data_IF_790284279188
#
_entry.id   IF_790284279188
#
_cell.length_a   1.000
_cell.length_b   1.000
_cell.length_c   1.000
_cell.angle_alpha   90.00
_cell.angle_beta   90.00
_cell.angle_gamma   90.00
#
_symmetry.space_group_name_H-M   'P 1'
#
loop_
_entity.id
_entity.type
_entity.pdbx_description
1 polymer ?
#
# COMPACT_ATOMS: atom_id res chain seq x y z
N UNK A 1 -17.37 18.49 3.50
CA UNK A 1 -17.55 16.81 2.60
C UNK A 1 -16.12 16.40 2.68
N UNK A 2 -15.74 15.94 4.31
CA UNK A 2 -14.16 15.35 4.60
C UNK A 2 -13.92 14.14 2.79
N UNK A 3 -12.74 13.79 2.56
CA UNK A 3 -12.42 13.40 1.52
C UNK A 3 -11.78 12.27 2.39
N UNK A 4 -11.97 10.56 2.34
CA UNK A 4 -10.87 9.94 2.82
C UNK A 4 -9.77 9.65 2.06
N UNK A 5 -8.69 9.33 2.66
CA UNK A 5 -7.42 9.08 2.17
C UNK A 5 -7.23 7.75 0.80
N UNK A 6 -6.31 7.84 0.12
CA UNK A 6 -7.02 6.93 -1.23
C UNK A 6 -6.69 5.45 -0.95
N UNK A 7 -5.87 5.19 0.36
CA UNK A 7 -5.88 3.51 0.64
C UNK A 7 -6.89 3.12 1.54
N UNK A 8 -7.38 4.24 2.37
CA UNK A 8 -8.58 3.40 3.04
C UNK A 8 -9.81 3.87 2.36
N UNK A 9 -9.70 4.52 1.22
CA UNK A 9 -10.79 4.62 0.26
C UNK A 9 -11.42 3.50 -1.07
N UNK A 10 -10.13 2.72 -1.49
CA UNK A 10 -10.71 1.72 -2.16
C UNK A 10 -11.09 0.29 -1.12
N UNK A 11 -10.78 0.17 0.06
CA UNK A 11 -11.28 -0.74 1.15
C UNK A 11 -12.41 -0.71 1.70
N UNK A 12 -13.12 0.82 1.24
CA UNK A 12 -14.58 1.21 1.52
C UNK A 12 -15.86 1.14 0.65
N UNK A 13 -14.71 1.04 -0.68
CA UNK A 13 -15.77 0.94 -1.88
C UNK A 13 -16.30 -0.51 -1.95
N UNK A 14 -15.49 -1.04 -2.17
CA UNK A 14 -15.92 -2.34 -2.09
C UNK A 14 -16.69 -3.27 -1.29
N UNK A 15 -16.86 -2.01 -0.03
CA UNK A 15 -17.81 -3.08 1.48
C UNK A 15 -19.56 -2.89 1.06
N UNK A 16 -20.49 -2.06 0.02
CA UNK A 16 -20.99 -1.72 -0.17
C UNK A 16 -22.02 -2.65 -0.61
N UNK A 17 -21.97 -3.75 -1.05
CA UNK A 17 -22.86 -4.85 -2.19
C UNK A 17 -22.94 -6.07 -1.42
N UNK A 18 -22.93 -6.59 -0.14
CA UNK A 18 -22.97 -8.01 -0.22
C UNK A 18 -23.84 -8.01 1.37
N UNK A 19 -25.73 -8.07 1.72
CA UNK A 19 -26.29 -8.38 2.68
C UNK A 19 -26.09 -9.67 2.57
N UNK A 20 -25.78 -10.56 2.58
CA UNK A 20 -25.79 -11.90 2.42
C UNK A 20 -26.31 -12.79 4.04
N UNK A 21 -27.45 -12.87 3.79
CA UNK A 21 -28.11 -13.63 5.72
C UNK A 21 -26.87 -14.89 6.16
N UNK A 22 -26.59 -14.48 7.32
CA UNK A 22 -25.94 -15.16 8.40
C UNK A 22 -26.59 -16.99 8.22
N UNK A 23 -25.56 -17.82 7.98
CA UNK A 23 -26.06 -19.24 8.19
C UNK A 23 -25.66 -19.40 9.90
N UNK A 24 -26.87 -19.45 10.82
CA UNK A 24 -26.15 -19.61 11.97
C UNK A 24 -25.61 -20.90 12.34
N UNK A 25 -24.31 -20.54 12.81
CA UNK A 25 -23.86 -22.17 13.95
C UNK A 25 -22.46 -22.31 13.33
N UNK A 26 -21.83 -21.95 12.23
CA UNK A 26 -20.49 -22.15 12.11
C UNK A 26 -19.73 -20.95 12.81
N UNK A 27 -18.72 -21.10 13.70
CA UNK A 27 -17.63 -20.10 14.21
C UNK A 27 -17.63 -19.26 13.59
N UNK A 28 -16.84 -18.21 13.32
CA UNK A 28 -15.97 -17.36 12.63
C UNK A 28 -14.63 -17.86 12.10
N UNK A 29 -13.84 -19.01 12.58
CA UNK A 29 -12.91 -19.25 11.71
C UNK A 29 -13.74 -20.76 10.71
N UNK A 30 -14.65 -20.61 11.17
CA UNK A 30 -15.20 -21.45 9.85
C UNK A 30 -15.43 -21.02 8.99
N UNK A 31 -16.38 -20.39 8.97
CA UNK A 31 -16.98 -19.40 8.03
C UNK A 31 -15.72 -18.77 6.92
N UNK A 32 -14.54 -18.28 7.46
CA UNK A 32 -13.26 -18.26 6.59
C UNK A 32 -12.72 -19.31 6.22
N UNK A 33 -12.47 -19.97 6.93
CA UNK A 33 -12.14 -21.75 5.94
C UNK A 33 -12.67 -21.75 4.87
N UNK A 34 -14.58 -22.26 5.34
CA UNK A 34 -15.30 -22.57 4.33
C UNK A 34 -15.53 -21.65 2.63
N UNK A 35 -15.31 -20.18 3.22
CA UNK A 35 -14.86 -18.84 2.18
C UNK A 35 -13.82 -19.14 1.45
N UNK A 36 -12.93 -19.58 1.89
CA UNK A 36 -11.33 -19.56 1.58
C UNK A 36 -11.18 -21.29 0.46
N UNK A 37 -12.06 -21.94 0.76
CA UNK A 37 -12.63 -23.45 -0.01
C UNK A 37 -13.46 -23.22 -1.09
N UNK A 38 -14.15 -22.32 -1.02
CA UNK A 38 -15.32 -22.45 -2.06
C UNK A 38 -14.75 -21.47 -3.20
N UNK A 39 -13.58 -20.38 -2.80
CA UNK A 39 -14.02 -19.44 -3.60
C UNK A 39 -12.21 -18.36 -4.44
N UNK A 40 -11.61 -19.13 -2.95
CA UNK A 40 -10.09 -18.47 -3.67
C UNK A 40 -9.25 -19.34 -4.96
N UNK A 41 -9.20 -19.53 -5.71
CA UNK A 41 -8.36 -19.65 -6.69
C UNK A 41 -7.69 -20.97 -6.44
N UNK A 42 -6.59 -20.62 -5.47
CA UNK A 42 -5.76 -21.83 -5.13
C UNK A 42 -5.06 -21.63 -3.12
N UNK A 43 -6.29 -22.12 -2.41
CA UNK A 43 -5.25 -21.44 -1.08
C UNK A 43 -4.87 -22.73 -0.27
N UNK A 44 -4.11 -23.25 -0.85
CA UNK A 44 -2.98 -24.04 -0.74
C UNK A 44 -1.60 -24.05 -1.34
N UNK A 45 -1.20 -22.75 -1.72
CA UNK A 45 -0.23 -22.40 -3.04
C UNK A 45 1.09 -22.56 -1.56
N UNK A 46 1.04 -21.55 -0.30
CA UNK A 46 2.42 -21.38 0.51
C UNK A 46 2.04 -22.33 1.80
N UNK A 47 0.40 -22.78 1.79
CA UNK A 47 0.20 -24.23 3.00
C UNK A 47 -0.15 -25.06 2.34
N UNK A 48 0.16 -26.60 3.31
CA UNK A 48 -0.72 -27.78 2.93
C UNK A 48 -1.98 -27.53 3.55
N UNK A 49 -3.00 -28.75 2.81
CA UNK A 49 -4.23 -28.23 3.22
C UNK A 49 -4.71 -28.96 4.91
N UNK A 50 -3.49 -30.07 4.86
CA UNK A 50 -4.04 -30.55 6.43
C UNK A 50 -3.20 -28.84 7.48
N UNK A 51 -2.24 -28.62 7.23
CA UNK A 51 -2.20 -27.31 7.82
C UNK A 51 -2.84 -26.38 8.25
N UNK A 52 -3.67 -26.41 6.91
CA UNK A 52 -4.85 -25.04 7.05
C UNK A 52 -5.87 -25.49 7.44
N UNK A 53 -5.92 -26.54 7.61
CA UNK A 53 -7.80 -27.44 8.23
C UNK A 53 -7.15 -27.33 9.87
N UNK A 54 -6.07 -27.86 10.64
CA UNK A 54 -5.67 -27.67 11.80
C UNK A 54 -5.04 -27.01 11.74
N UNK A 55 -4.95 -25.35 11.16
CA UNK A 55 -5.26 -23.87 11.76
C UNK A 55 -6.93 -23.25 12.28
N UNK A 56 -7.47 -23.75 11.62
CA UNK A 56 -8.25 -23.24 11.26
C UNK A 56 -9.37 -24.29 12.50
N UNK A 57 -9.48 -25.25 12.76
CA UNK A 57 -9.55 -26.40 13.49
C UNK A 57 -9.23 -25.59 15.30
N UNK A 58 -8.06 -25.37 15.19
CA UNK A 58 -7.34 -24.98 16.41
C UNK A 58 -7.94 -23.76 16.77
N UNK A 59 -7.99 -22.51 15.72
CA UNK A 59 -8.71 -21.29 16.14
C UNK A 59 -10.46 -21.61 16.70
N UNK A 60 -10.94 -22.61 16.44
CA UNK A 60 -12.05 -22.58 16.59
C UNK A 60 -12.24 -23.04 17.65
N UNK A 61 -11.87 -23.99 18.17
CA UNK A 61 -11.80 -24.63 19.70
C UNK A 61 -11.22 -23.65 20.36
N UNK A 62 -10.65 -22.37 20.13
CA UNK A 62 -10.14 -21.16 21.50
C UNK A 62 -10.62 -20.13 20.98
N UNK A 63 -11.99 -20.19 19.99
CA UNK A 63 -12.36 -18.64 19.62
C UNK A 63 -12.60 -18.64 20.50
N UNK A 64 -14.41 -18.83 21.18
CA UNK A 64 -14.44 -17.88 23.00
C UNK A 64 -13.61 -17.49 23.69
N UNK A 65 -12.47 -18.29 24.30
CA UNK A 65 -11.67 -17.86 25.18
C UNK A 65 -10.68 -16.62 24.17
N UNK A 66 -10.15 -16.73 23.22
CA UNK A 66 -9.68 -15.30 22.23
C UNK A 66 -10.61 -14.24 22.36
N UNK A 67 -12.46 -14.29 22.01
CA UNK A 67 -13.03 -13.47 22.01
C UNK A 67 -12.89 -12.62 23.66
N UNK A 68 -12.85 -13.23 24.50
CA UNK A 68 -13.19 -12.63 25.89
C UNK A 68 -11.72 -12.02 26.04
N UNK A 69 -10.76 -12.65 25.67
CA UNK A 69 -9.31 -12.13 25.93
C UNK A 69 -9.08 -10.51 24.79
N UNK A 70 -9.83 -10.79 23.58
CA UNK A 70 -9.32 -9.45 22.81
C UNK A 70 -8.72 -10.26 21.74
N UNK A 71 -8.16 -11.08 21.57
CA UNK A 71 -7.14 -11.88 20.55
C UNK A 71 -7.43 -12.24 19.44
N UNK A 72 -9.04 -12.43 19.32
CA UNK A 72 -9.35 -13.33 18.30
C UNK A 72 -8.96 -12.94 17.33
N UNK A 73 -9.65 -11.49 16.81
CA UNK A 73 -9.12 -11.30 15.27
C UNK A 73 -7.71 -10.94 15.18
N UNK A 74 -6.67 -10.98 15.76
CA UNK A 74 -5.25 -11.34 15.85
C UNK A 74 -4.91 -12.54 15.54
N UNK A 75 -5.60 -13.30 16.30
CA UNK A 75 -5.37 -14.47 16.01
C UNK A 75 -5.87 -15.38 14.72
N UNK A 76 -7.10 -14.60 14.03
CA UNK A 76 -7.44 -14.82 12.51
C UNK A 76 -6.45 -14.09 11.76
N UNK A 77 -6.34 -13.01 12.24
CA UNK A 77 -5.51 -12.63 10.95
C UNK A 77 -3.65 -13.38 10.81
N UNK A 78 -2.99 -13.57 11.69
CA UNK A 78 -1.91 -14.08 11.68
C UNK A 78 -1.94 -15.60 11.20
N UNK A 79 -3.51 -16.23 11.76
CA UNK A 79 -3.73 -17.36 10.02
C UNK A 79 -3.72 -16.79 8.53
N UNK A 80 -4.76 -16.26 8.53
CA UNK A 80 -5.20 -15.52 7.03
C UNK A 80 -3.50 -14.87 6.36
N UNK A 81 -2.95 -14.44 7.11
CA UNK A 81 -1.19 -13.81 6.71
C UNK A 81 -0.59 -14.53 6.33
N UNK A 82 -0.63 -16.28 6.89
CA UNK A 82 -0.02 -16.99 6.76
C UNK A 82 -0.17 -18.04 5.24
N UNK A 83 -0.87 -17.68 4.46
CA UNK A 83 -1.71 -18.13 2.89
C UNK A 83 -0.47 -17.21 2.14
N UNK A 84 -0.09 -16.21 2.22
CA UNK A 84 1.12 -15.73 1.59
C UNK A 84 0.23 -15.12 0.59
N UNK A 85 -1.08 -14.86 0.53
CA UNK A 85 -1.61 -13.77 -1.00
C UNK A 85 -1.68 -12.71 -0.21
N UNK A 86 -1.02 -11.81 -0.79
CA UNK A 86 -1.21 -10.25 -0.65
C UNK A 86 -2.36 -9.51 -0.70
N UNK A 87 -2.97 -9.88 -1.34
CA UNK A 87 -4.23 -9.45 -1.84
C UNK A 87 -6.05 -10.46 -0.96
N UNK A 88 -5.33 -11.76 0.03
CA UNK A 88 -6.54 -11.98 0.67
C UNK A 88 -5.79 -11.45 2.36
N UNK A 89 -6.39 -11.07 3.08
CA UNK A 89 -6.06 -9.35 4.64
C UNK A 89 -7.61 -10.07 5.35
N UNK A 90 -7.26 -10.01 6.43
CA UNK A 90 -8.07 -9.98 7.51
C UNK A 90 -8.36 -8.45 7.59
N UNK A 91 -9.66 -7.65 7.67
CA UNK A 91 -9.23 -6.42 7.78
C UNK A 91 -10.53 -5.86 9.19
N UNK A 92 -10.21 -5.83 10.38
CA UNK A 92 -10.50 -5.52 11.66
C UNK A 92 -10.66 -3.58 11.79
N UNK A 93 -11.73 -3.00 11.33
CA UNK A 93 -11.91 -1.47 12.01
C UNK A 93 -11.74 -1.12 13.30
N UNK A 94 -11.46 -2.23 14.14
CA UNK A 94 -11.18 -1.32 15.67
C UNK A 94 -9.93 -0.91 15.55
N UNK A 95 -8.96 -1.76 14.74
CA UNK A 95 -7.56 -1.54 14.66
C UNK A 95 -7.06 -0.01 14.56
N UNK A 96 -8.08 0.49 13.25
CA UNK A 96 -7.50 1.54 13.07
C UNK A 96 -8.50 2.93 13.62
N UNK A 97 -9.19 2.15 14.65
CA UNK A 97 -9.60 3.79 15.80
C UNK A 97 -8.48 4.33 16.57
N UNK A 98 -7.61 4.02 16.92
CA UNK A 98 -5.99 4.68 17.88
C UNK A 98 -4.97 4.39 17.04
N UNK A 99 -4.26 5.41 16.91
CA UNK A 99 -3.60 6.28 15.88
C UNK A 99 -1.88 6.86 16.27
N UNK A 100 -1.05 6.15 15.69
CA UNK A 100 0.11 7.48 16.20
C UNK A 100 -0.36 9.04 15.25
N UNK A 101 0.14 9.81 15.89
CA UNK A 101 -0.73 11.12 15.26
C UNK A 101 0.78 11.95 14.43
N UNK A 102 1.40 10.57 13.71
CA UNK A 102 2.01 10.48 12.77
C UNK A 102 2.13 9.96 11.45
N UNK A 103 2.42 9.68 10.17
CA UNK A 103 1.94 9.16 9.29
C UNK A 103 3.84 8.79 8.93
N UNK A 104 4.03 7.32 8.60
CA UNK A 104 5.36 6.74 8.23
C UNK A 104 5.45 6.80 6.74
N UNK A 105 6.35 6.63 6.61
CA UNK A 105 6.65 5.72 4.91
C UNK A 105 8.23 5.29 4.97
N UNK A 106 8.06 4.04 4.38
CA UNK A 106 9.65 3.01 4.24
C UNK A 106 10.36 3.74 2.99
N UNK A 107 11.42 4.10 3.58
CA UNK A 107 12.50 5.39 2.58
C UNK A 107 14.46 4.66 2.48
N UNK A 108 14.39 3.76 1.71
CA UNK A 108 15.99 3.19 1.63
C UNK A 108 15.95 2.09 2.90
N UNK A 109 15.19 1.22 3.24
CA UNK A 109 15.21 0.28 4.33
C UNK A 109 14.82 0.86 5.76
N UNK A 110 14.41 2.14 6.13
CA UNK A 110 14.34 2.82 7.19
C UNK A 110 12.83 3.37 6.75
N UNK A 111 11.97 3.50 8.20
CA UNK A 111 10.89 4.34 8.20
C UNK A 111 10.94 5.76 9.17
N UNK A 112 10.47 6.29 7.75
CA UNK A 112 10.59 7.86 8.20
C UNK A 112 9.49 9.03 8.58
N UNK A 113 9.44 9.45 9.91
CA UNK A 113 8.08 9.93 9.84
C UNK A 113 7.70 11.39 8.80
N UNK A 114 6.56 10.95 7.97
CA UNK A 114 6.57 11.81 6.80
C UNK A 114 5.51 13.23 6.80
N UNK A 115 4.59 13.06 7.58
CA UNK A 115 3.25 13.72 7.93
C UNK A 115 3.16 13.67 9.44
N UNK A 116 2.59 14.55 10.00
CA UNK A 116 1.79 14.34 11.30
C UNK A 116 1.26 15.83 11.63
N UNK A 117 0.48 15.59 12.83
CA UNK A 117 0.04 16.68 13.89
C UNK A 117 1.18 17.88 14.38
N UNK A 118 0.96 18.80 15.15
CA UNK A 118 1.81 19.52 15.18
C UNK A 118 2.84 19.10 16.32
N UNK A 119 2.66 18.15 17.33
CA UNK A 119 3.28 17.48 18.21
C UNK A 119 4.37 16.60 17.24
N UNK A 120 4.40 16.06 16.47
CA UNK A 120 5.20 15.04 15.41
C UNK A 120 5.62 15.86 14.29
N UNK A 121 5.38 17.46 14.50
CA UNK A 121 6.48 18.13 13.53
C UNK A 121 8.17 18.79 13.37
N UNK A 122 7.74 18.67 14.66
CA UNK A 122 9.58 18.69 15.03
C UNK A 122 10.53 17.42 14.75
N UNK A 123 9.57 16.41 14.21
CA UNK A 123 10.18 14.69 14.05
C UNK A 123 10.03 14.63 12.70
N UNK A 124 9.35 15.45 11.51
CA UNK A 124 9.63 14.96 10.24
C UNK A 124 11.00 15.36 9.65
N UNK A 125 10.96 13.99 8.72
CA UNK A 125 12.19 13.16 8.54
C UNK A 125 13.23 12.57 9.17
N UNK A 126 12.79 12.35 10.51
CA UNK A 126 13.59 11.73 11.46
C UNK A 126 12.72 10.08 11.38
N UNK A 127 14.12 8.86 11.34
CA UNK A 127 13.49 7.63 11.43
C UNK A 127 13.66 7.46 12.37
N UNK A 128 12.47 6.33 12.57
CA UNK A 128 11.86 5.10 13.82
C UNK A 128 13.49 4.12 13.73
N UNK A 129 14.03 4.46 15.35
CA UNK A 129 14.68 2.85 15.86
C UNK A 129 14.35 2.53 16.60
N UNK A 130 12.75 2.52 17.59
CA UNK A 130 12.54 1.60 18.15
C UNK A 130 11.02 2.24 18.57
N UNK A 131 10.14 1.51 18.71
CA UNK A 131 9.32 1.44 19.69
C UNK A 131 9.03 1.05 21.08
N UNK A 132 8.85 1.53 21.98
CA UNK A 132 9.16 1.27 23.10
C UNK A 132 10.45 1.11 23.52
N UNK A 133 10.72 -0.36 24.20
CA UNK A 133 11.79 -0.93 24.44
C UNK A 133 12.03 -1.58 23.21
N UNK A 134 11.17 -1.95 22.34
CA UNK A 134 11.79 -3.17 21.07
C UNK A 134 12.28 -1.91 20.28
N UNK A 135 13.58 -2.73 19.66
CA UNK A 135 14.23 -2.26 18.15
C UNK A 135 13.59 -2.01 16.98
N UNK A 136 13.41 -1.48 16.12
CA UNK A 136 13.00 -1.35 14.96
C UNK A 136 12.58 -2.62 14.14
N UNK A 137 13.96 -3.32 13.79
CA UNK A 137 13.79 -4.66 13.34
C UNK A 137 13.19 -5.79 13.96
N UNK A 138 12.93 -5.96 15.01
CA UNK A 138 12.61 -6.77 16.22
C UNK A 138 10.77 -6.71 15.95
N UNK A 139 10.72 -5.00 16.19
CA UNK A 139 8.93 -4.41 15.85
C UNK A 139 8.31 -4.99 14.25
N UNK A 140 9.69 -4.76 12.74
CA UNK A 140 9.25 -5.33 11.97
C UNK A 140 8.94 -6.93 11.54
N UNK A 141 10.02 -7.54 12.25
CA UNK A 141 9.77 -8.95 12.25
C UNK A 141 8.36 -9.78 12.94
N UNK A 142 8.08 -8.87 14.41
CA UNK A 142 6.81 -8.82 14.75
C UNK A 142 5.89 -9.05 14.07
N UNK A 143 5.34 -7.33 12.99
CA UNK A 143 4.19 -7.25 12.48
C UNK A 143 4.26 -7.80 11.29
N UNK A 144 5.65 -8.83 10.64
CA UNK A 144 4.96 -9.63 9.64
C UNK A 144 4.48 -10.45 9.96
N UNK A 145 4.07 -11.00 10.95
CA UNK A 145 3.17 -12.27 11.22
C UNK A 145 1.76 -11.55 10.94
N UNK A 146 1.70 -10.71 10.81
CA UNK A 146 0.18 -10.00 10.64
C UNK A 146 -0.07 -9.30 9.52
N UNK A 147 0.91 -9.44 8.64
CA UNK A 147 0.99 -9.21 7.06
C UNK A 147 0.62 -10.15 5.85
N UNK A 148 -0.20 -9.89 5.44
CA UNK A 148 0.01 -10.93 3.81
C UNK A 148 0.67 -10.63 2.87
N UNK A 149 1.46 -11.03 2.75
CA UNK A 149 3.10 -10.20 1.72
C UNK A 149 3.43 -11.61 1.00
N UNK A 150 3.68 -11.02 -0.77
CA UNK A 150 4.86 -11.99 -1.67
C UNK A 150 6.22 -10.99 -1.60
N UNK A 151 6.04 -10.31 -1.65
CA UNK A 151 7.12 -9.30 -1.86
C UNK A 151 8.10 -8.42 -0.46
N UNK A 152 9.02 -8.18 -0.79
CA UNK A 152 9.70 -7.59 0.59
C UNK A 152 8.97 -6.40 0.69
N UNK A 153 8.94 -5.36 -0.50
CA UNK A 153 8.44 -4.21 -1.17
C UNK A 153 7.00 -3.91 -0.70
N UNK A 154 6.31 -5.41 -0.60
CA UNK A 154 5.10 -5.10 0.32
C UNK A 154 4.95 -4.84 1.49
N UNK A 155 5.96 -6.24 2.08
CA UNK A 155 6.03 -6.50 3.40
C UNK A 155 6.24 -4.80 4.57
N UNK A 156 7.42 -4.11 3.68
CA UNK A 156 8.01 -2.62 4.22
C UNK A 156 6.91 -1.55 4.08
N UNK A 157 5.67 -1.98 2.65
CA UNK A 157 5.13 -0.93 2.72
C UNK A 157 3.76 -0.80 3.80
N UNK A 158 3.12 -2.29 4.27
CA UNK A 158 2.36 -3.03 5.05
C UNK A 158 2.84 -2.34 6.49
N UNK A 159 3.84 -2.54 6.55
CA UNK A 159 4.89 -2.17 8.09
C UNK A 159 4.83 -0.92 8.26
N UNK A 160 5.45 0.25 7.41
CA UNK A 160 4.99 1.21 7.61
C UNK A 160 3.31 2.12 8.05
N UNK A 161 2.64 1.25 7.63
CA UNK A 161 1.45 1.52 7.89
C UNK A 161 0.99 1.39 9.04
N UNK A 162 1.59 -0.17 9.86
CA UNK A 162 1.21 -0.74 10.96
C UNK A 162 1.79 -0.17 12.12
N UNK A 163 2.96 0.21 11.87
CA UNK A 163 3.51 1.03 12.80
C UNK A 163 2.76 2.24 13.26
N UNK A 164 1.58 3.18 12.51
CA UNK A 164 0.71 3.99 12.96
C UNK A 164 -0.17 3.29 13.93
N UNK A 165 -0.56 1.79 14.05
CA UNK A 165 -1.84 1.39 14.38
C UNK A 165 -1.57 0.56 16.03
N UNK A 166 -1.84 1.16 17.30
CA UNK A 166 -1.44 0.94 18.44
C UNK A 166 -2.02 -0.48 19.09
N UNK A 167 -3.25 -0.79 18.30
CA UNK A 167 -3.70 -2.28 18.45
C UNK A 167 -2.71 -3.33 18.35
N UNK A 168 -2.21 -2.97 17.11
CA UNK A 168 -0.76 -4.05 16.77
C UNK A 168 0.18 -3.59 17.39
N UNK A 169 0.63 -2.60 17.69
CA UNK A 169 1.80 -2.57 18.53
C UNK A 169 2.11 -2.91 19.87
N UNK A 170 0.44 -2.47 20.55
CA UNK A 170 0.59 -3.49 21.92
C UNK A 170 0.05 -5.18 21.57
N UNK A 171 -0.35 -5.26 20.76
CA UNK A 171 -0.70 -7.48 19.65
C UNK A 171 0.54 -7.67 20.36
N UNK A 172 2.05 -6.87 19.78
CA UNK A 172 3.21 -7.62 19.38
C UNK A 172 3.99 -7.14 21.16
N UNK A 173 3.67 -6.30 22.36
CA UNK A 173 4.23 -5.95 22.79
C UNK A 173 5.29 -5.00 23.07
N UNK A 174 5.15 -4.09 21.73
CA UNK A 174 6.46 -2.67 21.79
C UNK A 174 5.55 -1.76 22.39
N UNK A 175 4.04 -1.61 22.80
CA UNK A 175 3.57 -0.81 23.71
C UNK A 175 2.78 -1.36 24.77
N UNK A 176 2.23 -1.21 25.93
CA UNK A 176 1.48 -1.67 26.88
C UNK A 176 -0.20 -0.79 26.67
N UNK A 177 0.02 0.56 26.47
CA UNK A 177 -1.17 1.32 26.67
C UNK A 177 -1.57 1.81 24.86
N UNK A 178 -3.20 2.02 24.87
CA UNK A 178 -3.25 2.77 23.46
C UNK A 178 -3.66 4.33 23.59
N UNK A 179 -3.20 4.63 25.21
CA UNK A 179 -3.28 6.09 24.80
C UNK A 179 -2.17 7.24 24.53
N UNK A 180 -0.96 6.13 24.90
CA UNK A 180 0.30 7.11 24.41
C UNK A 180 1.25 5.25 23.95
N UNK A 181 1.94 6.14 23.02
CA UNK A 181 3.39 5.29 22.57
C UNK A 181 4.52 6.04 22.31
N UNK A 182 5.82 5.43 23.05
CA UNK A 182 6.76 6.23 22.73
C UNK A 182 7.94 5.36 22.10
N UNK A 183 8.63 6.43 21.28
CA UNK A 183 8.86 6.51 19.72
C UNK A 183 10.53 6.68 20.19
N UNK A 184 11.82 5.62 20.03
CA UNK A 184 13.04 6.06 19.56
C UNK A 184 13.54 6.82 18.34
N UNK A 185 13.23 8.22 18.22
CA UNK A 185 13.64 8.32 16.93
C UNK A 185 14.81 9.05 16.85
N UNK A 186 16.03 8.86 15.36
CA UNK A 186 16.72 9.16 15.26
C UNK A 186 16.88 9.84 14.20
N UNK A 187 18.26 11.08 14.62
CA UNK A 187 17.60 12.71 13.87
C UNK A 187 18.63 12.11 12.40
N UNK A 188 18.19 12.76 11.21
CA UNK A 188 18.66 12.83 9.82
C UNK A 188 19.88 13.77 9.57
N UNK A 189 20.26 14.75 10.81
CA UNK A 189 21.42 15.34 10.81
C UNK A 189 22.58 14.95 11.37
N UNK A 190 22.96 14.56 12.38
CA UNK A 190 23.76 13.93 13.46
C UNK A 190 23.64 12.46 14.11
N UNK A 191 22.34 11.57 13.20
CA UNK A 191 22.23 10.43 13.92
C UNK A 191 21.63 10.46 15.68
N UNK A 192 21.92 11.31 16.22
CA UNK A 192 20.99 11.63 17.58
C UNK A 192 19.68 10.98 17.81
N UNK A 193 19.67 9.82 18.92
CA UNK A 193 18.50 9.27 19.23
C UNK A 193 17.66 10.02 20.35
N UNK A 194 16.70 9.81 19.93
CA UNK A 194 15.70 10.99 21.13
C UNK A 194 14.58 9.73 21.04
N UNK A 195 14.11 9.75 22.56
CA UNK A 195 12.86 9.21 22.63
C UNK A 195 11.73 10.21 23.25
N UNK A 196 10.83 10.13 22.34
CA UNK A 196 9.75 10.88 22.32
C UNK A 196 8.46 10.15 23.29
N UNK A 197 7.41 10.75 23.61
CA UNK A 197 6.39 10.30 24.33
C UNK A 197 5.43 10.65 22.81
N UNK A 198 4.28 10.09 22.01
CA UNK A 198 3.48 10.66 21.87
C UNK A 198 2.04 10.06 22.01
N UNK A 199 0.92 11.29 22.47
CA UNK A 199 -0.22 10.69 22.56
C UNK A 199 -1.03 10.03 21.30
N UNK A 200 -2.10 9.10 21.72
CA UNK A 200 -2.75 8.42 20.19
C UNK A 200 -3.53 9.61 19.56
N UNK A 201 -4.47 9.39 18.77
CA UNK A 201 -5.59 9.77 18.50
C UNK A 201 -6.16 8.86 17.85
N UNK A 202 -7.86 9.09 18.16
CA UNK A 202 -8.64 8.40 17.88
C UNK A 202 -9.24 8.96 17.04
N UNK A 203 -9.31 10.13 16.50
CA UNK A 203 -9.80 10.63 15.09
C UNK A 203 -9.06 10.77 14.06
N UNK A 204 -9.20 10.46 12.61
CA UNK A 204 -8.56 10.77 11.66
C UNK A 204 -8.30 12.01 11.14
N UNK A 205 -7.79 13.24 11.90
CA UNK A 205 -7.34 14.58 11.08
C UNK A 205 -5.92 14.67 10.92
N UNK A 206 -5.21 14.08 9.81
CA UNK A 206 -3.55 14.76 9.57
C UNK A 206 -3.87 16.23 9.03
N UNK A 207 -2.92 17.20 10.20
CA UNK A 207 -2.92 18.54 8.88
C UNK A 207 -2.17 18.43 8.12
N UNK A 208 -2.44 18.64 6.90
CA UNK A 208 -1.83 18.88 5.47
C UNK A 208 -0.52 19.64 5.19
N UNK A 209 -0.76 20.59 6.62
CA UNK A 209 0.49 21.75 6.12
C UNK A 209 1.82 21.64 7.17
N UNK A 210 1.53 20.24 7.59
CA UNK A 210 2.90 19.66 8.10
C UNK A 210 3.19 18.69 7.70
N UNK A 211 3.23 18.06 6.53
CA UNK A 211 3.87 17.19 5.56
C UNK A 211 5.35 17.93 4.97
N UNK A 212 5.94 16.66 4.49
CA UNK A 212 7.32 16.76 3.83
C UNK A 212 6.94 17.01 2.44
N UNK A 213 7.79 18.35 1.72
CA UNK A 213 7.58 18.48 0.44
C UNK A 213 7.47 16.98 -0.85
N UNK A 214 8.49 16.36 -0.44
CA UNK A 214 8.56 15.02 -1.46
C UNK A 214 7.63 14.12 -1.36
N UNK A 215 7.54 13.84 0.28
CA UNK A 215 6.02 13.09 0.71
C UNK A 215 4.71 13.54 0.04
N UNK A 216 4.38 14.84 0.11
CA UNK A 216 2.91 15.59 -0.23
C UNK A 216 3.06 14.96 -2.33
N UNK A 217 4.16 15.30 -2.76
CA UNK A 217 3.83 14.97 -3.94
C UNK A 217 3.87 13.49 -3.79
N UNK A 218 4.63 12.38 -3.53
CA UNK A 218 4.08 11.05 -3.31
C UNK A 218 3.17 10.39 -2.87
N UNK A 219 2.92 10.89 -1.98
CA UNK A 219 0.79 10.63 -0.98
C UNK A 219 -0.07 11.58 -1.89
N UNK A 220 0.31 11.49 -3.35
CA UNK A 220 -0.57 12.39 -3.89
C UNK A 220 -2.42 12.41 -3.58
N UNK A 221 -3.01 13.31 -3.65
CA UNK A 221 -4.66 13.18 -3.87
C UNK A 221 -5.09 13.71 -5.14
N UNK A 222 -5.80 12.54 -5.26
CA UNK A 222 -6.77 12.49 -6.70
C UNK A 222 -6.11 11.35 -7.44
N UNK A 223 -7.15 10.71 -8.50
CA UNK A 223 -6.89 9.63 -9.46
C UNK A 223 -5.68 10.00 -10.03
N UNK A 224 -5.79 10.73 -11.06
CA UNK A 224 -3.95 10.88 -11.57
C UNK A 224 -4.33 12.75 -11.74
N UNK A 225 -2.76 13.08 -12.29
CA UNK A 225 -2.72 14.26 -12.74
C UNK A 225 -1.65 14.78 -14.12
N UNK A 226 -1.41 15.40 -14.87
CA UNK A 226 -0.69 15.86 -15.73
C UNK A 226 0.38 17.08 -15.27
N UNK A 227 1.56 17.24 -14.91
CA UNK A 227 2.18 18.78 -15.47
C UNK A 227 3.33 18.62 -16.34
N UNK A 228 3.19 19.59 -17.06
CA UNK A 228 4.60 20.12 -17.98
C UNK A 228 5.69 20.20 -16.90
N UNK A 229 6.61 19.62 -16.75
CA UNK A 229 7.88 19.62 -15.99
C UNK A 229 9.20 20.46 -17.17
N UNK A 230 10.04 20.67 -16.47
CA UNK A 230 11.28 21.79 -17.05
C UNK A 230 11.80 21.12 -18.34
N UNK A 231 12.04 21.36 -19.72
CA UNK A 231 12.68 20.91 -20.71
C UNK A 231 12.33 19.94 -21.41
N UNK A 232 10.66 20.22 -21.69
CA UNK A 232 9.87 19.47 -22.72
C UNK A 232 9.57 18.31 -22.05
N UNK A 233 9.52 18.18 -20.83
CA UNK A 233 9.19 16.94 -19.95
C UNK A 233 7.86 16.95 -19.54
N UNK A 234 7.06 15.60 -20.12
CA UNK A 234 5.51 15.72 -19.39
C UNK A 234 5.39 14.88 -18.21
N UNK A 235 5.04 15.23 -17.29
CA UNK A 235 5.54 14.26 -15.46
C UNK A 235 3.61 14.12 -15.43
N UNK A 236 3.21 12.64 -15.34
CA UNK A 236 1.54 12.48 -15.35
C UNK A 236 1.86 11.56 -14.26
N UNK A 237 1.25 11.40 -13.14
CA UNK A 237 1.00 10.93 -11.98
C UNK A 237 -0.17 10.19 -11.92
N UNK A 238 -0.14 8.74 -11.72
CA UNK A 238 -1.45 7.68 -12.11
C UNK A 238 -1.82 6.97 -10.35
N UNK A 239 -1.98 7.33 -9.43
CA UNK A 239 -2.20 6.75 -8.31
C UNK A 239 -2.86 5.95 -8.28
N UNK A 240 -4.29 5.84 -8.59
CA UNK A 240 -5.17 4.75 -8.75
C UNK A 240 -5.87 4.09 -10.65
N UNK A 241 -6.23 2.99 -10.23
CA UNK A 241 -6.45 2.59 -11.08
C UNK A 241 -8.26 2.59 -11.30
N UNK A 242 -9.12 3.64 -11.25
CA UNK A 242 -10.16 4.55 -11.15
C UNK A 242 -10.33 5.31 -11.84
N UNK A 243 -11.91 5.70 -12.54
CA UNK A 243 -12.05 6.62 -13.13
C UNK A 243 -12.37 7.87 -12.21
N UNK A 244 -11.98 9.00 -12.23
CA UNK A 244 -11.89 9.98 -11.08
C UNK A 244 -13.42 10.80 -12.12
N UNK A 245 -14.26 10.87 -10.96
CA UNK A 245 -15.90 11.13 -10.86
C UNK A 245 -16.17 12.29 -12.39
N UNK A 246 -14.93 13.67 -11.61
CA UNK A 246 -15.23 14.62 -12.83
C UNK A 246 -14.45 14.94 -13.99
N UNK A 247 -13.49 13.77 -14.74
CA UNK A 247 -12.66 13.85 -15.28
C UNK A 247 -12.13 12.68 -15.70
N UNK A 248 -13.05 11.71 -16.27
CA UNK A 248 -12.38 9.87 -16.46
C UNK A 248 -11.34 9.93 -17.59
N UNK A 249 -10.70 8.69 -17.82
CA UNK A 249 -9.33 8.70 -18.12
C UNK A 249 -9.01 9.35 -19.28
N UNK A 250 -10.49 8.89 -20.12
CA UNK A 250 -10.50 9.12 -21.54
C UNK A 250 -10.51 10.90 -22.03
N UNK A 251 -11.25 11.54 -20.85
CA UNK A 251 -11.48 13.00 -20.95
C UNK A 251 -10.68 13.57 -20.36
N UNK A 252 -9.73 13.00 -19.48
CA UNK A 252 -8.07 13.51 -19.31
C UNK A 252 -7.22 12.97 -20.49
N UNK A 253 -7.07 12.29 -20.76
CA UNK A 253 -6.18 12.07 -21.99
C UNK A 253 -6.54 12.52 -23.20
N UNK A 254 -7.63 13.01 -23.91
CA UNK A 254 -8.10 13.76 -24.57
C UNK A 254 -7.66 15.64 -24.21
N UNK A 255 -8.18 15.76 -23.10
CA UNK A 255 -7.41 17.31 -22.78
C UNK A 255 -6.13 17.52 -22.35
N UNK A 256 -5.31 16.58 -22.02
CA UNK A 256 -3.97 16.03 -22.31
C UNK A 256 -3.45 16.33 -23.29
N UNK A 257 -3.75 15.64 -24.72
CA UNK A 257 -3.86 15.71 -26.05
C UNK A 257 -4.10 17.42 -26.18
N UNK A 258 -5.01 17.82 -26.26
CA UNK A 258 -5.24 19.22 -26.55
C UNK A 258 -4.68 20.52 -26.24
N UNK A 259 -3.97 19.76 -25.26
CA UNK A 259 -2.99 21.04 -24.72
C UNK A 259 -1.61 21.04 -24.74
N UNK A 260 -1.17 19.79 -25.23
CA UNK A 260 0.61 19.62 -25.70
C UNK A 260 0.10 20.39 -27.43
N UNK A 261 1.10 21.14 -27.54
CA UNK A 261 1.34 21.86 -29.07
C UNK A 261 2.44 21.22 -29.94
N UNK A 262 3.01 20.64 -29.12
CA UNK A 262 4.06 19.49 -29.37
C UNK A 262 4.04 18.21 -28.99
N UNK A 263 4.55 17.03 -29.26
CA UNK A 263 5.04 16.32 -29.13
C UNK A 263 6.21 16.30 -27.69
N UNK A 264 6.19 15.55 -26.66
CA UNK A 264 6.55 15.98 -25.48
C UNK A 264 8.51 15.28 -25.47
N UNK A 265 9.76 15.77 -25.19
CA UNK A 265 10.38 14.80 -25.43
C UNK A 265 11.14 13.46 -24.68
N UNK A 266 10.39 13.93 -23.59
CA UNK A 266 9.92 12.64 -22.70
C UNK A 266 8.86 12.90 -21.79
N UNK A 267 8.22 11.51 -21.75
CA UNK A 267 6.74 11.31 -20.65
C UNK A 267 7.66 10.25 -19.62
N UNK A 268 7.07 11.04 -18.76
CA UNK A 268 7.03 9.92 -17.23
C UNK A 268 5.40 9.75 -16.95
N UNK A 269 5.47 8.57 -16.95
CA UNK A 269 4.12 8.16 -15.71
C UNK A 269 4.50 7.55 -14.82
N UNK A 270 4.12 8.19 -13.57
CA UNK A 270 4.25 7.69 -11.95
C UNK A 270 3.46 6.67 -11.20
N UNK A 271 3.72 5.24 -11.47
CA UNK A 271 2.79 4.50 -10.80
C UNK A 271 3.30 4.14 -8.93
N UNK A 272 4.33 4.98 -8.98
CA UNK A 272 4.96 4.01 -7.34
C UNK A 272 4.34 3.99 -5.90
N UNK A 273 2.87 4.95 -6.41
CA UNK A 273 1.69 5.25 -5.29
C UNK A 273 0.68 4.92 -5.83
N UNK A 274 0.54 3.67 -6.51
CA UNK A 274 -0.61 3.06 -7.68
C UNK A 274 -1.64 1.75 -6.78
N UNK A 275 -2.24 1.88 -5.55
CA UNK A 275 -2.34 0.56 -5.26
C UNK A 275 -3.23 0.05 -6.21
N UNK A 276 -3.12 0.03 -7.24
CA UNK A 276 -4.45 -0.72 -8.27
C UNK A 276 -5.89 -0.01 -8.41
N UNK A 277 -6.39 -1.19 -8.73
CA UNK A 277 -8.28 -0.90 -9.37
C UNK A 277 -8.44 -1.69 -10.23
N UNK A 278 -9.34 -0.98 -11.54
CA UNK A 278 -9.99 -1.60 -12.69
C UNK A 278 -8.11 -1.26 -14.25
N UNK A 279 -7.59 -2.54 -14.28
CA UNK A 279 -6.49 -1.87 -14.98
C UNK A 279 -6.37 -1.68 -16.73
N UNK A 280 -8.26 -1.86 -16.82
CA UNK A 280 -8.44 -1.22 -18.26
C UNK A 280 -8.34 0.34 -18.05
N UNK A 281 -8.47 0.97 -16.80
CA UNK A 281 -8.59 2.32 -16.76
C UNK A 281 -7.34 3.28 -17.73
N UNK A 282 -6.58 2.72 -17.34
CA UNK A 282 -5.36 3.51 -18.45
C UNK A 282 -5.58 3.27 -19.73
N UNK A 283 -6.34 2.53 -20.15
CA UNK A 283 -6.11 2.12 -21.92
C UNK A 283 -6.10 3.67 -22.85
N UNK A 284 -7.10 4.53 -21.96
CA UNK A 284 -7.27 6.13 -23.16
C UNK A 284 -5.83 6.38 -22.95
N UNK A 285 -4.75 6.26 -22.06
CA UNK A 285 -3.77 7.32 -21.55
C UNK A 285 -2.56 6.35 -22.58
N UNK A 286 -2.84 4.87 -22.86
CA UNK A 286 -1.62 4.19 -23.53
C UNK A 286 -1.94 4.28 -24.61
N UNK A 287 -2.84 4.87 -25.59
CA UNK A 287 -3.54 5.15 -26.98
C UNK A 287 -2.28 6.22 -27.15
N UNK A 288 -2.69 7.76 -26.33
CA UNK A 288 -2.22 8.92 -26.45
C UNK A 288 -0.41 8.58 -26.36
N UNK A 289 -0.17 7.75 -25.24
CA UNK A 289 1.33 7.60 -25.01
C UNK A 289 2.15 6.97 -26.54
N UNK A 290 1.30 5.91 -27.16
CA UNK A 290 1.88 5.15 -28.22
C UNK A 290 1.80 6.17 -29.38
N UNK A 291 1.04 7.29 -29.68
CA UNK A 291 0.48 8.38 -30.45
C UNK A 291 1.98 9.49 -30.22
N UNK A 292 2.48 9.75 -28.71
CA UNK A 292 3.55 10.65 -28.52
C UNK A 292 4.42 9.71 -29.24
N UNK A 293 5.12 8.33 -28.70
CA UNK A 293 6.31 7.45 -28.61
C UNK A 293 6.56 7.16 -30.06
N UNK A 294 5.64 7.29 -31.22
CA UNK A 294 5.44 7.20 -32.43
C UNK A 294 5.91 8.39 -33.08
N UNK A 295 5.85 9.68 -32.84
CA UNK A 295 6.06 11.16 -33.13
C UNK A 295 7.32 11.29 -32.20
N UNK A 296 8.11 10.20 -31.65
CA UNK A 296 10.04 10.28 -31.29
C UNK A 296 9.80 10.79 -29.55
N UNK A 297 8.80 10.83 -28.94
CA UNK A 297 8.77 11.00 -27.41
C UNK A 297 8.99 9.90 -26.84
N UNK A 298 10.01 10.08 -25.54
CA UNK A 298 10.54 8.49 -25.25
C UNK A 298 9.81 8.53 -23.37
N UNK A 299 9.17 7.40 -23.40
CA UNK A 299 8.43 7.08 -22.46
C UNK A 299 9.06 6.23 -21.21
N UNK A 300 8.92 6.50 -20.19
CA UNK A 300 9.41 6.18 -18.65
C UNK A 300 8.27 5.91 -18.08
N UNK A 301 8.20 4.81 -16.89
CA UNK A 301 7.57 4.44 -16.17
C UNK A 301 7.90 4.82 -14.76
N UNK A 302 7.46 5.41 -13.56
CA UNK A 302 8.11 5.10 -12.31
C UNK A 302 7.79 3.81 -11.44
N UNK A 303 8.11 2.81 -10.96
CA UNK A 303 7.96 1.80 -10.44
C UNK A 303 7.87 1.77 -8.68
N UNK A 304 7.99 1.02 -8.06
CA UNK A 304 8.28 0.89 -6.75
C UNK A 304 7.39 0.35 -5.21
N UNK A 305 7.52 0.58 -4.51
CA UNK A 305 7.11 -0.56 -3.33
C UNK A 305 5.77 -0.36 -2.89
N UNK A 306 5.18 0.91 -3.84
CA UNK A 306 3.75 1.48 -3.72
C UNK A 306 2.88 0.85 -4.87
N UNK A 307 3.62 0.24 -6.22
CA UNK A 307 2.77 -0.19 -7.34
C UNK A 307 2.78 -1.58 -7.09
N UNK A 308 1.20 -1.79 -6.63
CA UNK A 308 0.45 -2.61 -6.56
C UNK A 308 -0.79 -3.05 -7.39
N UNK A 309 -0.92 -4.50 -7.50
CA UNK A 309 -2.40 -5.04 -8.31
C UNK A 309 -2.28 -4.54 -9.49
N UNK A 310 -3.47 -3.99 -10.35
CA UNK A 310 -3.52 -3.32 -11.34
C UNK A 310 -2.49 -2.87 -11.87
N UNK A 311 -1.63 -1.95 -11.17
CA UNK A 311 -0.76 -1.00 -11.37
C UNK A 311 0.20 -1.87 -11.83
N UNK A 312 0.96 -2.89 -11.27
CA UNK A 312 1.30 -4.07 -11.92
C UNK A 312 1.15 -4.09 -12.86
N UNK A 313 -0.37 -4.64 -13.38
CA UNK A 313 -0.04 -4.75 -15.12
C UNK A 313 -0.30 -3.98 -15.95
N UNK A 314 -0.47 -2.63 -15.12
CA UNK A 314 -0.57 -1.05 -16.26
C UNK A 314 1.48 -1.27 -16.24
N UNK A 315 1.99 -1.27 -15.48
CA UNK A 315 3.42 -1.20 -15.85
C UNK A 315 4.27 -2.02 -17.19
N UNK A 316 3.70 -3.08 -17.20
CA UNK A 316 3.97 -4.34 -17.91
C UNK A 316 2.92 -3.30 -19.40
N UNK A 317 1.93 -3.51 -19.03
CA UNK A 317 1.03 -2.49 -20.52
C UNK A 317 2.10 -1.41 -20.71
N UNK A 318 2.90 -0.40 -19.91
CA UNK A 318 3.47 0.57 -20.33
C UNK A 318 4.94 0.03 -21.02
N UNK A 319 5.38 -0.76 -20.05
CA UNK A 319 6.70 -2.12 -21.15
C UNK A 319 6.30 -2.14 -22.30
N UNK A 320 5.14 -2.57 -22.13
CA UNK A 320 4.57 -3.20 -24.50
C UNK A 320 4.86 -1.92 -25.28
N UNK A 321 4.74 -0.60 -24.54
CA UNK A 321 4.16 0.07 -25.71
C UNK A 321 5.57 1.01 -25.64
N UNK A 322 6.82 0.51 -25.35
CA UNK A 322 8.18 0.78 -25.36
C UNK A 322 8.77 1.79 -23.84
N UNK A 323 8.04 2.34 -23.01
CA UNK A 323 8.44 2.92 -21.64
C UNK A 323 9.17 2.10 -20.77
N UNK A 324 10.65 2.75 -20.79
CA UNK A 324 11.55 2.09 -19.93
C UNK A 324 10.80 2.47 -18.39
N UNK A 325 10.72 1.30 -17.71
CA UNK A 325 10.70 1.14 -15.90
C UNK A 325 11.69 1.45 -15.35
N UNK A 326 11.59 2.73 -14.22
CA UNK A 326 12.44 3.25 -13.63
C UNK A 326 12.52 3.11 -12.36
N UNK A 327 12.99 3.10 -11.49
CA UNK A 327 12.85 3.35 -9.78
C UNK A 327 13.01 1.68 -9.18
N UNK A 328 11.73 1.57 -7.97
CA UNK A 328 12.71 0.12 -7.30
C UNK A 328 11.02 -1.35 -8.00
N UNK A 329 12.03 -2.36 -7.81
CA UNK A 329 10.74 -3.57 -7.84
C UNK A 329 9.78 -2.94 -7.60
N UNK A 330 8.09 -3.05 -8.10
CA UNK A 330 7.19 -3.20 -7.24
C UNK A 330 6.87 -4.59 -6.21
N UNK A 331 6.14 -3.81 -5.24
CA UNK A 331 5.26 -3.97 -4.52
C UNK A 331 4.40 -5.47 -4.62
N UNK A 332 3.62 -5.15 -5.25
CA UNK A 332 2.93 -6.50 -5.57
C UNK A 332 3.20 -7.28 -7.18
N UNK A 333 2.69 -7.89 -7.20
CA UNK A 333 3.01 -9.16 -7.82
C UNK A 333 1.77 -9.52 -9.39
N UNK A 334 1.48 -10.19 -10.22
CA UNK A 334 0.97 -10.27 -11.37
C UNK A 334 0.98 -11.90 -10.74
N UNK A 335 -0.14 -11.84 -9.85
CA UNK A 335 -0.65 -13.35 -9.12
C UNK A 335 -1.98 -13.26 -8.93
N UNK A 336 -2.54 -13.52 -7.53
CA UNK A 336 -3.62 -13.84 -6.95
C UNK A 336 -4.65 -12.07 -6.75
N UNK A 337 -5.95 -12.23 -7.55
CA UNK A 337 -6.24 -10.84 -7.17
C UNK A 337 -8.08 -11.00 -7.60
N UNK A 338 -8.67 -9.85 -8.11
CA UNK A 338 -9.97 -9.52 -8.20
C UNK A 338 -10.59 -10.23 -7.20
N UNK A 339 -10.75 -8.82 -5.53
CA UNK A 339 -11.26 -9.06 -4.46
C UNK A 339 -12.90 -9.33 -4.43
N UNK A 340 -13.16 -10.37 -3.53
CA UNK A 340 -14.33 -10.26 -2.78
C UNK A 340 -14.04 -10.06 -1.27
N UNK A 341 -15.37 -9.53 -0.70
CA UNK A 341 -15.15 -9.61 0.76
C UNK A 341 -16.42 -10.13 1.41
N UNK A 342 -16.23 -10.72 2.71
CA UNK A 342 -17.15 -10.87 3.20
C UNK A 342 -16.99 -10.59 4.60
N UNK A 343 -18.35 -9.86 5.28
CA UNK A 343 -18.23 -9.12 6.66
C UNK A 343 -18.29 -10.38 7.78
N UNK A 344 -17.39 -10.69 8.51
CA UNK A 344 -17.47 -12.05 9.79
C UNK A 344 -17.85 -12.02 10.74
N UNK A 345 -17.67 -10.55 11.09
CA UNK A 345 -18.56 -9.55 12.78
C UNK A 345 -18.39 -7.70 12.89
N UNK A 346 -19.71 -7.45 13.25
CA UNK A 346 -19.39 -5.84 13.18
C UNK A 346 -18.29 -5.70 12.65
N UNK A 347 -17.20 -4.49 12.68
CA UNK A 347 -16.39 -3.94 11.42
C UNK A 347 -15.09 -5.23 10.93
N UNK A 348 -14.93 -6.52 11.61
CA UNK A 348 -14.14 -7.68 10.92
C UNK A 348 -14.60 -8.07 9.43
N UNK A 349 -13.98 -7.84 8.88
CA UNK A 349 -13.64 -8.24 7.09
C UNK A 349 -12.93 -9.53 7.41
N UNK A 350 -13.41 -10.37 6.03
CA UNK A 350 -12.30 -11.01 5.15
C UNK A 350 -12.17 -10.54 3.92
N UNK A 351 -11.23 -10.09 3.06
CA UNK A 351 -11.10 -9.87 1.84
C UNK A 351 -10.52 -11.23 1.03
N UNK A 352 -10.47 -11.12 0.17
CA UNK A 352 -10.18 -12.71 -0.46
C UNK A 352 -9.45 -13.04 -2.29
N UNK A 353 -8.94 -12.96 -2.95
CA UNK A 353 -8.79 -13.28 -4.07
C UNK A 353 -9.87 -14.25 -4.62
N UNK A 354 -10.48 -14.04 -5.66
CA UNK A 354 -11.04 -14.55 -6.42
C UNK A 354 -10.61 -15.38 -7.80
N UNK A 355 -9.45 -15.02 -8.38
CA UNK A 355 -8.38 -15.24 -9.71
C UNK A 355 -7.30 -15.55 -9.23
N UNK A 356 -6.57 -15.94 -9.65
CA UNK A 356 -5.50 -16.05 -9.80
C UNK A 356 -4.93 -15.45 -11.84
N UNK A 357 -4.05 -14.54 -11.85
CA UNK A 357 -4.02 -13.64 -12.97
C UNK A 357 -2.69 -13.90 -13.61
N UNK A 358 -1.59 -15.21 -12.96
CA UNK A 358 -0.55 -15.93 -12.87
C UNK A 358 -1.21 -17.33 -13.97
N UNK A 359 -2.40 -17.58 -14.08
CA UNK A 359 -2.83 -18.57 -14.63
C UNK A 359 -1.89 -19.74 -13.82
N UNK A 360 -1.63 -20.02 -12.75
CA UNK A 360 -0.99 -21.04 -11.60
C UNK A 360 0.69 -20.88 -12.18
N UNK A 361 1.36 -19.93 -13.75
CA UNK A 361 3.04 -19.64 -12.93
C UNK A 361 3.35 -18.84 -11.61
N UNK A 362 4.18 -18.95 -11.27
CA UNK A 362 5.16 -18.18 -10.04
C UNK A 362 4.31 -17.09 -10.38
N UNK A 363 4.36 -16.38 -8.94
CA UNK A 363 3.68 -14.86 -8.72
C UNK A 363 4.53 -14.03 -8.88
N UNK A 364 5.11 -12.87 -9.85
CA UNK A 364 6.78 -12.31 -9.79
C UNK A 364 5.92 -10.95 -9.48
N UNK A 365 6.65 -10.02 -9.42
CA UNK A 365 6.88 -8.45 -8.97
C UNK A 365 7.53 -7.98 -10.54
N UNK A 366 7.16 -6.83 -10.83
CA UNK A 366 7.73 -6.38 -11.69
C UNK A 366 9.03 -5.63 -11.61
N UNK A 367 10.15 -6.10 -11.99
CA UNK A 367 11.91 -5.48 -12.00
C UNK A 367 11.37 -4.27 -12.65
N UNK A 368 12.40 -3.29 -12.40
CA UNK A 368 12.41 -2.06 -13.41
C UNK A 368 13.55 -1.95 -14.34
N UNK A 369 13.77 -1.71 -15.72
CA UNK A 369 14.66 -1.94 -16.43
C UNK A 369 16.31 -0.92 -16.17
N UNK A 370 16.00 -0.04 -14.94
CA UNK A 370 16.89 0.99 -14.59
C UNK A 370 16.31 0.81 -12.70
N UNK A 371 17.26 0.14 -12.11
CA UNK A 371 16.93 0.29 -10.87
C UNK A 371 17.75 1.37 -10.40
N UNK A 372 16.78 2.35 -9.80
CA UNK A 372 16.75 3.71 -8.62
C UNK A 372 16.06 4.06 -8.05
N UNK A 373 16.84 3.44 -6.37
CA UNK A 373 15.85 3.57 -5.22
C UNK A 373 16.03 5.09 -5.05
N UNK A 374 14.69 5.48 -4.65
CA UNK A 374 14.67 6.88 -3.52
C UNK A 374 15.92 6.70 -2.15
N UNK A 375 16.75 7.64 -2.13
CA UNK A 375 17.53 7.60 -1.28
C UNK A 375 17.18 8.29 0.00
N UNK A 376 17.81 8.49 0.84
CA UNK A 376 16.79 8.90 2.31
C UNK A 376 17.42 10.12 2.51
N UNK A 377 19.00 10.49 1.66
CA UNK A 377 19.45 11.79 1.67
C UNK A 377 19.01 12.78 0.65
N UNK A 378 18.60 12.26 -0.31
CA UNK A 378 17.26 13.00 -1.49
C UNK A 378 16.49 13.64 -0.91
N UNK A 379 15.50 12.02 -0.35
CA UNK A 379 14.37 12.44 0.48
C UNK A 379 14.27 13.57 1.31
N UNK A 380 15.16 13.73 2.03
CA UNK A 380 15.38 14.85 2.87
C UNK A 380 15.73 15.90 2.38
N UNK A 381 16.26 16.26 1.28
CA UNK A 381 16.44 17.30 0.43
C UNK A 381 15.34 17.82 -0.22
N UNK A 382 14.16 16.80 -0.47
CA UNK A 382 12.81 17.17 -1.35
C UNK A 382 13.21 17.14 -2.71
N UNK A 383 14.21 15.54 -2.82
CA UNK A 383 14.74 15.79 -4.46
C UNK A 383 13.71 13.79 -4.46
N UNK A 384 13.45 14.21 -5.41
CA UNK A 384 12.98 12.34 -6.58
C UNK A 384 14.33 12.31 -7.00
N UNK A 385 14.78 10.68 -6.23
CA UNK A 385 15.59 10.48 -7.56
C UNK A 385 15.75 9.88 -8.63
N UNK A 386 14.53 9.24 -8.69
CA UNK A 386 13.99 8.70 -10.17
C UNK A 386 13.95 9.42 -10.43
N UNK A 387 13.00 10.69 -10.57
CA UNK A 387 12.83 11.72 -11.40
C UNK A 387 13.85 12.16 -11.82
N UNK A 388 15.10 12.66 -11.04
CA UNK A 388 16.20 13.34 -11.57
C UNK A 388 17.16 12.63 -12.25
N UNK A 389 17.31 11.10 -12.07
CA UNK A 389 18.07 10.34 -12.83
C UNK A 389 17.31 10.36 -14.45
N UNK A 390 15.90 9.90 -14.73
CA UNK A 390 14.84 10.19 -16.23
C UNK A 390 15.38 11.75 -16.70
N UNK A 391 15.27 12.76 -16.12
CA UNK A 391 15.81 13.89 -16.62
C UNK A 391 17.43 14.24 -17.52
N UNK A 392 18.32 12.87 -16.98
CA UNK A 392 19.91 13.15 -16.93
C UNK A 392 19.83 12.36 -18.24
N UNK A 393 18.70 11.45 -18.49
CA UNK A 393 19.00 10.37 -19.85
C UNK A 393 19.17 10.93 -20.99
N UNK A 394 20.03 11.00 -21.68
CA UNK A 394 19.66 11.18 -23.39
C UNK A 394 19.08 10.60 -23.97
#
# INVERSE_FOLDING_TARGET
>A
MKKTNGFAGLLMAAMLLLSGGAKAQAGIPQIVADTLRANHPAPYTNITKEAFDAQAEALAQKWNELEEQGEAGFALCRWVASLKDEHTQLFDGAWYNVRTPYVVMAVEGKYVIVQGQECAKPYLGWTIAAIGDMPIEEVETALSAYISFETEGCRRTQTARDLCMLALLREIGATDSLDAVKVTLESPLDGEKQMVAFESLTEYAYDTSTILPLADTLLQRGTYRATLAVAGTLFIQYNECTNDENMPMKDFAAALDAQLTSAPEKIIVDLRHNGGGDSSVIQPLIQLLQKYEEQGSRLFALIGAGTFSSAVMNAEDLREIGATLVGETTGGTIGFGELNAVNLKDKLYLMYSTKDFANGAPHKPVEPDILIPQTLSDFEKGVDTAVQAVLKIE
#
